data_IF_787169791915
#
_entry.id   IF_787169791915
#
_cell.length_a   1.000
_cell.length_b   1.000
_cell.length_c   1.000
_cell.angle_alpha   90.00
_cell.angle_beta   90.00
_cell.angle_gamma   90.00
#
_symmetry.space_group_name_H-M   'P 1'
#
loop_
_entity.id
_entity.type
_entity.pdbx_description
1 polymer ?
#
# COMPACT_ATOMS: atom_id res chain seq x y z
N UNK A 1 -35.07 -7.32 13.06
CA UNK A 1 -33.64 -7.76 14.20
C UNK A 1 -33.66 -6.56 15.07
N UNK A 2 -33.02 -6.92 16.28
CA UNK A 2 -34.25 -6.33 17.53
C UNK A 2 -33.01 -4.86 17.89
N UNK A 3 -33.28 -3.72 18.18
CA UNK A 3 -32.37 -2.75 18.34
C UNK A 3 -31.57 -3.26 19.73
N UNK A 4 -32.05 -4.25 20.74
CA UNK A 4 -30.72 -4.54 21.58
C UNK A 4 -29.74 -5.28 21.07
N UNK A 5 -30.33 -5.72 19.68
CA UNK A 5 -28.89 -7.14 19.28
C UNK A 5 -28.26 -6.06 18.41
N UNK A 6 -28.73 -5.29 18.05
CA UNK A 6 -27.56 -4.15 17.18
C UNK A 6 -26.92 -3.35 18.34
N UNK A 7 -27.08 -3.21 19.32
CA UNK A 7 -26.46 -2.25 20.23
C UNK A 7 -24.78 -3.03 21.11
N UNK A 8 -25.63 -4.49 21.06
CA UNK A 8 -24.90 -5.40 22.07
C UNK A 8 -23.59 -5.90 20.80
N UNK A 9 -24.16 -6.18 19.13
CA UNK A 9 -22.99 -6.26 18.56
C UNK A 9 -22.04 -5.16 18.27
N UNK A 10 -22.41 -3.74 18.51
CA UNK A 10 -21.73 -2.28 18.69
C UNK A 10 -20.70 -2.34 19.42
N UNK A 11 -21.20 -2.81 20.42
CA UNK A 11 -19.90 -2.93 21.55
C UNK A 11 -18.99 -4.01 21.65
N UNK A 12 -19.59 -5.48 21.20
CA UNK A 12 -18.59 -6.40 21.13
C UNK A 12 -17.79 -5.85 20.06
N UNK A 13 -18.53 -5.55 18.79
CA UNK A 13 -17.46 -4.90 17.70
C UNK A 13 -16.15 -4.00 18.45
N UNK A 14 -16.42 -3.15 18.86
CA UNK A 14 -15.37 -2.05 19.46
C UNK A 14 -14.56 -3.07 20.62
N UNK A 15 -14.96 -3.76 21.38
CA UNK A 15 -14.18 -5.20 21.93
C UNK A 15 -13.17 -5.40 21.39
N UNK A 16 -13.34 -6.26 20.04
CA UNK A 16 -12.99 -6.77 18.94
C UNK A 16 -11.88 -6.03 18.56
N UNK A 17 -11.81 -4.95 18.43
CA UNK A 17 -11.05 -3.80 18.08
C UNK A 17 -9.60 -3.34 18.81
N UNK A 18 -10.05 -3.88 20.22
CA UNK A 18 -9.27 -3.79 21.40
C UNK A 18 -7.60 -4.25 21.38
N UNK A 19 -8.31 -5.52 20.77
CA UNK A 19 -7.50 -6.93 20.95
C UNK A 19 -7.59 -8.32 20.18
N UNK A 20 -6.36 -9.16 19.77
CA UNK A 20 -6.36 -10.13 19.10
C UNK A 20 -7.70 -10.91 19.67
N UNK A 21 -7.01 -10.98 21.07
CA UNK A 21 -8.05 -12.34 21.83
C UNK A 21 -9.49 -12.46 21.80
N UNK A 22 -9.81 -11.02 22.22
CA UNK A 22 -11.28 -10.80 22.05
C UNK A 22 -11.78 -10.78 20.89
N UNK A 23 -10.90 -9.99 19.60
CA UNK A 23 -11.68 -10.81 18.20
C UNK A 23 -11.22 -12.10 17.92
N UNK A 24 -11.10 -13.07 18.64
CA UNK A 24 -10.94 -14.32 18.39
C UNK A 24 -12.02 -15.05 18.88
N UNK A 25 -11.85 -14.39 20.31
CA UNK A 25 -13.04 -15.35 21.13
C UNK A 25 -14.82 -14.71 20.93
N UNK A 26 -14.95 -13.47 20.02
CA UNK A 26 -15.70 -13.19 19.12
C UNK A 26 -16.53 -14.03 18.33
N UNK A 27 -15.39 -14.29 17.70
CA UNK A 27 -15.68 -15.16 16.17
C UNK A 27 -15.83 -16.66 16.86
N UNK A 28 -15.07 -16.93 18.28
CA UNK A 28 -15.88 -18.58 18.36
C UNK A 28 -17.22 -18.59 19.33
N UNK A 29 -17.83 -17.33 19.77
CA UNK A 29 -18.60 -16.98 20.53
C UNK A 29 -20.06 -17.00 19.80
N UNK A 30 -19.84 -16.08 18.70
CA UNK A 30 -21.28 -15.63 18.03
C UNK A 30 -20.86 -15.73 16.65
N UNK A 31 -20.49 -16.77 16.01
CA UNK A 31 -20.33 -17.19 14.59
C UNK A 31 -21.36 -16.34 13.64
N UNK A 32 -21.81 -16.35 13.65
CA UNK A 32 -22.96 -15.95 12.76
C UNK A 32 -24.04 -14.49 13.12
N UNK A 33 -23.49 -13.92 13.81
CA UNK A 33 -23.97 -12.92 14.41
C UNK A 33 -23.07 -11.57 14.22
N UNK A 34 -22.09 -11.74 14.11
CA UNK A 34 -20.76 -10.51 14.17
C UNK A 34 -19.43 -10.79 13.03
N UNK A 35 -19.83 -11.81 12.29
CA UNK A 35 -19.09 -11.85 11.12
C UNK A 35 -20.25 -11.12 9.87
N UNK A 36 -20.12 -9.50 9.54
CA UNK A 36 -20.87 -9.38 8.14
C UNK A 36 -20.41 -9.82 7.70
N UNK A 37 -20.80 -10.90 6.31
CA UNK A 37 -20.16 -11.39 5.45
C UNK A 37 -19.25 -10.42 4.30
N UNK A 38 -17.34 -10.98 4.40
CA UNK A 38 -16.45 -9.77 4.50
C UNK A 38 -16.81 -9.03 2.89
N UNK A 39 -16.70 -8.07 2.87
CA UNK A 39 -16.78 -7.65 1.48
C UNK A 39 -15.37 -7.80 0.44
N UNK A 40 -15.88 -8.73 -0.25
CA UNK A 40 -14.72 -9.49 -1.51
C UNK A 40 -14.76 -8.19 -2.58
N UNK A 41 -13.37 -7.59 -2.49
CA UNK A 41 -12.87 -6.53 -3.37
C UNK A 41 -11.78 -7.12 -4.44
N UNK A 42 -11.90 -7.10 -5.38
CA UNK A 42 -10.67 -7.81 -6.32
C UNK A 42 -9.43 -6.58 -6.55
N UNK A 43 -9.62 -5.32 -6.57
CA UNK A 43 -8.74 -4.43 -6.40
C UNK A 43 -9.34 -3.07 -5.73
N UNK A 44 -8.39 -2.46 -4.65
CA UNK A 44 -8.26 -1.31 -3.51
C UNK A 44 -7.03 -0.47 -4.13
N UNK A 45 -7.16 0.76 -4.26
CA UNK A 45 -6.27 1.13 -4.71
C UNK A 45 -6.49 3.20 -3.65
N UNK A 46 -5.13 3.34 -3.00
CA UNK A 46 -5.55 4.26 -1.91
C UNK A 46 -4.42 5.24 -1.95
N UNK A 47 -4.68 6.48 -1.86
CA UNK A 47 -4.02 7.62 -2.41
C UNK A 47 -4.85 9.06 -1.76
N UNK A 48 -3.68 10.19 -1.07
CA UNK A 48 -4.27 11.28 -0.21
C UNK A 48 -5.00 12.04 -1.44
N UNK A 49 -6.08 12.46 -0.59
CA UNK A 49 -7.22 13.34 -1.45
C UNK A 49 -6.10 14.93 -1.69
N UNK A 50 -5.96 15.26 -3.40
CA UNK A 50 -5.80 16.16 -3.44
C UNK A 50 -6.11 17.53 -3.02
N UNK A 51 -7.95 17.39 -2.76
CA UNK A 51 -8.58 18.48 -2.37
C UNK A 51 -8.77 18.50 -1.00
N UNK A 52 -8.42 17.81 -0.16
CA UNK A 52 -8.65 17.58 1.45
C UNK A 52 -7.74 16.55 1.94
N UNK A 53 -6.96 16.98 2.77
CA UNK A 53 -5.54 16.87 3.53
C UNK A 53 -5.94 15.68 4.72
N UNK A 54 -6.88 15.43 4.86
CA UNK A 54 -7.47 14.42 5.76
C UNK A 54 -8.28 13.51 5.51
N UNK A 55 -8.65 13.61 4.11
CA UNK A 55 -9.14 12.09 3.20
C UNK A 55 -8.55 11.56 1.94
N UNK A 56 -9.09 10.52 2.12
CA UNK A 56 -8.16 9.63 0.86
C UNK A 56 -8.79 9.06 -0.43
N UNK A 57 -8.50 9.61 -1.71
CA UNK A 57 -9.26 8.82 -2.63
C UNK A 57 -9.10 7.10 -2.71
N UNK A 58 -10.18 6.51 -2.60
CA UNK A 58 -10.34 5.05 -2.89
C UNK A 58 -10.56 4.87 -3.95
N UNK A 59 -9.66 4.37 -4.91
CA UNK A 59 -10.26 3.41 -6.51
C UNK A 59 -10.65 2.14 -6.62
N UNK A 60 -11.89 1.68 -6.37
CA UNK A 60 -12.16 0.47 -5.99
C UNK A 60 -13.04 -0.67 -7.57
N UNK A 61 -12.11 -1.78 -7.67
CA UNK A 61 -12.78 -2.23 -8.73
C UNK A 61 -13.16 -3.81 -8.29
N UNK A 62 -14.45 -3.97 -8.53
CA UNK A 62 -15.61 -5.10 -7.48
C UNK A 62 -15.03 -6.55 -7.95
N UNK A 63 -14.70 -6.58 -9.66
CA UNK A 63 -14.25 -8.11 -10.19
C UNK A 63 -13.51 -7.87 -10.81
N UNK A 64 -12.63 -8.98 -11.54
CA UNK A 64 -11.71 -9.09 -12.61
C UNK A 64 -12.22 -8.73 -13.66
N UNK A 65 -13.02 -8.88 -14.20
CA UNK A 65 -13.71 -8.54 -15.60
C UNK A 65 -14.62 -7.56 -15.63
N UNK A 66 -14.85 -6.91 -15.12
CA UNK A 66 -15.88 -5.11 -14.86
C UNK A 66 -14.40 -4.16 -15.69
N UNK A 67 -14.14 -4.25 -15.99
CA UNK A 67 -14.06 -2.61 -16.50
C UNK A 67 -15.12 -1.27 -15.24
N UNK A 68 -15.27 -1.65 -14.63
CA UNK A 68 -16.43 -0.69 -13.69
C UNK A 68 -15.18 -0.18 -12.76
N UNK A 69 -14.43 0.45 -13.17
CA UNK A 69 -13.67 1.21 -11.50
C UNK A 69 -14.80 2.31 -11.22
N UNK A 70 -14.54 2.74 -9.80
CA UNK A 70 -15.51 3.77 -9.25
C UNK A 70 -14.74 4.37 -8.06
N UNK A 71 -14.58 5.28 -7.69
CA UNK A 71 -14.33 6.50 -6.76
C UNK A 71 -14.92 7.12 -5.42
N UNK A 72 -14.30 6.47 -4.64
CA UNK A 72 -14.98 6.87 -2.90
C UNK A 72 -14.24 7.38 -2.41
N UNK A 73 -14.81 8.37 -1.41
CA UNK A 73 -13.79 9.15 -0.31
C UNK A 73 -13.46 8.73 0.63
N UNK A 74 -12.52 8.59 1.28
CA UNK A 74 -11.96 7.70 2.92
C UNK A 74 -11.55 8.89 3.65
N UNK A 75 -11.92 8.35 5.00
CA UNK A 75 -11.23 9.14 6.11
C UNK A 75 -10.76 8.63 7.06
N UNK A 76 -10.14 9.10 7.77
CA UNK A 76 -9.81 8.89 9.17
C UNK A 76 -10.39 9.86 10.46
N UNK A 77 -10.78 9.36 10.80
CA UNK A 77 -11.31 9.95 12.02
C UNK A 77 -10.87 9.71 13.12
N UNK A 78 -10.48 10.73 13.91
CA UNK A 78 -10.06 10.75 15.40
C UNK A 78 -11.06 10.30 16.80
N UNK A 79 -10.05 9.36 17.33
CA UNK A 79 -10.90 8.56 18.66
C UNK A 79 -11.66 9.16 19.50
N UNK A 80 -11.24 10.79 19.61
CA UNK A 80 -12.13 11.37 20.65
C UNK A 80 -13.39 11.52 19.68
N UNK A 81 -14.03 11.72 18.53
CA UNK A 81 -15.36 11.78 17.60
C UNK A 81 -15.56 11.02 17.48
N UNK A 82 -15.20 9.36 17.65
CA UNK A 82 -15.76 8.26 17.13
C UNK A 82 -16.89 8.02 17.28
N UNK A 83 -17.32 8.19 19.00
CA UNK A 83 -18.85 8.00 19.20
C UNK A 83 -20.23 8.93 18.15
N UNK A 84 -19.58 10.10 18.58
CA UNK A 84 -20.61 11.12 17.87
C UNK A 84 -20.91 10.52 16.07
N UNK A 85 -19.98 10.10 15.57
CA UNK A 85 -20.24 9.71 14.37
C UNK A 85 -20.08 8.53 13.88
N UNK A 86 -20.39 7.12 14.77
CA UNK A 86 -20.30 5.78 14.66
C UNK A 86 -21.54 5.62 13.90
N UNK A 87 -22.71 6.06 13.98
CA UNK A 87 -24.35 5.87 13.67
C UNK A 87 -24.09 5.84 12.35
N UNK A 88 -23.46 7.10 11.80
CA UNK A 88 -23.51 7.70 10.22
C UNK A 88 -22.42 7.16 9.70
N UNK A 89 -21.37 6.51 10.11
CA UNK A 89 -19.99 5.86 9.46
C UNK A 89 -21.10 4.74 9.24
N UNK A 90 -21.37 3.80 10.05
CA UNK A 90 -21.79 2.40 9.44
C UNK A 90 -23.20 2.65 8.82
N UNK A 91 -24.07 3.49 8.81
CA UNK A 91 -25.21 3.67 7.53
C UNK A 91 -24.08 3.83 6.46
N UNK A 92 -23.65 5.09 6.09
CA UNK A 92 -22.98 5.22 5.11
C UNK A 92 -21.59 3.95 4.52
N UNK A 93 -21.19 3.30 5.23
CA UNK A 93 -20.63 1.80 4.84
C UNK A 93 -22.01 0.51 4.30
N UNK A 94 -23.10 0.93 5.19
CA UNK A 94 -24.01 -0.57 4.89
C UNK A 94 -24.70 0.41 3.37
N UNK A 95 -24.71 1.31 2.96
CA UNK A 95 -25.07 1.89 1.83
C UNK A 95 -23.59 1.45 0.52
N UNK A 96 -22.39 1.37 1.08
CA UNK A 96 -20.80 1.01 0.45
C UNK A 96 -20.99 -0.43 0.07
N UNK A 97 -21.46 -1.04 1.11
CA UNK A 97 -21.67 -2.52 0.73
C UNK A 97 -22.89 -3.02 0.01
N UNK A 98 -23.73 -2.28 -0.01
CA UNK A 98 -25.18 -2.46 -1.20
C UNK A 98 -24.81 -2.05 -2.61
N UNK A 99 -24.00 -0.81 -2.61
CA UNK A 99 -23.38 -0.50 -3.90
C UNK A 99 -22.06 -1.66 -4.29
N UNK A 100 -21.62 -2.01 -3.76
CA UNK A 100 -20.59 -3.39 -4.12
C UNK A 100 -21.38 -3.86 -4.80
N UNK A 101 -22.56 -4.84 -3.58
CA UNK A 101 -23.06 -6.24 -4.15
C UNK A 101 -23.81 -5.82 -5.81
N UNK A 102 -24.49 -4.41 -5.99
CA UNK A 102 -25.04 -4.08 -6.75
C UNK A 102 -23.95 -4.15 -8.14
N UNK A 103 -22.92 -3.20 -8.44
CA UNK A 103 -21.76 -3.44 -9.35
C UNK A 103 -21.03 -5.20 -9.31
N UNK A 104 -21.04 -5.83 -8.08
CA UNK A 104 -21.00 -7.39 -8.67
C UNK A 104 -21.71 -7.56 -9.47
N UNK A 105 -23.31 -7.66 -9.01
CA UNK A 105 -24.33 -8.20 -10.06
C UNK A 105 -24.94 -7.57 -11.23
N UNK A 106 -24.09 -6.20 -11.61
CA UNK A 106 -24.60 -5.84 -12.69
C UNK A 106 -22.67 -6.57 -13.91
N UNK A 107 -21.92 -6.58 -13.15
CA UNK A 107 -21.09 -7.24 -13.97
C UNK A 107 -21.20 -8.54 -14.04
N UNK A 108 -22.06 -9.42 -13.49
CA UNK A 108 -22.13 -10.80 -13.55
C UNK A 108 -23.20 -11.26 -14.69
N UNK A 109 -23.88 -10.22 -14.41
CA UNK A 109 -25.19 -9.80 -15.67
C UNK A 109 -25.08 -9.02 -16.97
N UNK A 110 -23.96 -8.86 -17.26
CA UNK A 110 -22.98 -7.90 -18.22
C UNK A 110 -23.84 -6.58 -18.40
N UNK A 111 -24.40 -5.81 -17.34
CA UNK A 111 -24.81 -4.62 -17.95
C UNK A 111 -23.88 -3.66 -17.56
N UNK A 112 -23.32 -3.00 -18.99
CA UNK A 112 -22.72 -2.11 -19.40
C UNK A 112 -22.87 -0.54 -18.51
N UNK A 113 -23.92 -0.44 -18.27
CA UNK A 113 -24.65 1.00 -17.45
C UNK A 113 -24.56 0.88 -15.72
N UNK A 114 -24.38 1.10 -15.18
CA UNK A 114 -24.01 1.07 -13.55
C UNK A 114 -23.89 2.35 -13.32
N UNK A 115 -25.12 2.47 -12.07
CA UNK A 115 -24.87 3.80 -11.38
C UNK A 115 -24.00 4.35 -10.49
N UNK A 116 -23.41 5.36 -10.99
CA UNK A 116 -22.43 6.13 -10.21
C UNK A 116 -22.26 6.08 -8.58
N UNK A 117 -21.33 5.91 -8.15
CA UNK A 117 -21.27 5.89 -6.22
C UNK A 117 -22.03 7.00 -6.01
N UNK A 118 -21.89 8.21 -6.37
CA UNK A 118 -22.48 9.41 -6.24
C UNK A 118 -23.87 9.77 -6.28
N UNK A 119 -24.31 8.87 -7.66
CA UNK A 119 -26.16 8.91 -7.66
C UNK A 119 -26.51 7.87 -6.92
N UNK A 120 -25.78 6.69 -6.55
CA UNK A 120 -26.49 5.76 -6.04
C UNK A 120 -26.08 5.83 -4.44
N UNK A 121 -25.10 6.34 -3.99
CA UNK A 121 -25.19 7.15 -2.61
C UNK A 121 -25.77 7.83 -2.44
N UNK A 122 -26.32 8.93 -2.99
CA UNK A 122 -27.01 9.95 -2.96
C UNK A 122 -28.82 9.64 -2.85
N UNK A 123 -29.03 8.83 -3.87
CA UNK A 123 -30.40 8.04 -3.66
C UNK A 123 -30.92 7.15 -3.11
N UNK A 124 -29.84 6.52 -2.16
CA UNK A 124 -30.33 5.67 -0.98
C UNK A 124 -30.14 6.35 0.16
N UNK A 125 -29.25 7.27 0.52
CA UNK A 125 -29.23 8.59 1.76
C UNK A 125 -30.72 9.18 1.82
N UNK A 126 -31.79 9.43 0.62
CA UNK A 126 -32.86 10.49 0.99
C UNK A 126 -33.85 9.46 1.53
N UNK A 127 -33.83 7.84 1.23
CA UNK A 127 -34.68 6.96 2.13
C UNK A 127 -34.33 6.83 3.56
N UNK A 128 -33.22 7.72 3.98
CA UNK A 128 -32.69 7.21 5.39
C UNK A 128 -33.34 8.95 6.40
N UNK A 129 -34.02 8.96 7.19
CA UNK A 129 -34.74 10.43 8.08
C UNK A 129 -32.65 10.83 8.47
N UNK A 130 -32.94 11.69 8.34
CA UNK A 130 -31.80 12.76 9.66
C UNK A 130 -30.30 12.57 8.59
N UNK A 131 -30.30 12.24 7.46
CA UNK A 131 -28.53 12.03 6.55
C UNK A 131 -28.45 13.42 6.29
N UNK A 132 -27.45 14.04 6.37
CA UNK A 132 -26.63 15.47 5.89
C UNK A 132 -26.90 15.22 3.89
N UNK A 133 -27.95 16.04 3.72
CA UNK A 133 -28.10 16.13 2.13
C UNK A 133 -26.95 16.37 1.16
N UNK A 134 -25.66 16.96 1.89
CA UNK A 134 -24.66 17.63 1.18
C UNK A 134 -23.85 16.65 0.80
N UNK A 135 -23.47 16.48 -0.66
CA UNK A 135 -22.27 15.62 -1.16
C UNK A 135 -21.73 14.25 -0.66
N UNK A 136 -21.42 13.55 -0.89
CA UNK A 136 -21.49 11.76 -1.02
C UNK A 136 -20.26 11.74 0.28
N UNK A 137 -21.12 11.56 1.35
CA UNK A 137 -20.03 11.36 2.39
C UNK A 137 -18.87 10.56 2.76
N UNK A 138 -17.54 10.74 3.08
CA UNK A 138 -16.16 9.71 3.28
C UNK A 138 -16.91 8.28 3.83
N UNK A 139 -15.97 7.28 3.51
CA UNK A 139 -16.25 6.20 4.19
C UNK A 139 -15.07 6.66 5.48
N UNK A 140 -15.27 5.77 6.32
CA UNK A 140 -14.04 5.68 7.40
C UNK A 140 -13.49 4.27 7.20
N UNK A 141 -12.32 4.56 6.68
CA UNK A 141 -11.13 3.62 6.18
C UNK A 141 -11.17 2.24 7.77
N UNK A 142 -10.84 3.03 8.99
CA UNK A 142 -10.86 1.77 9.92
C UNK A 142 -12.08 0.78 9.57
N UNK A 143 -13.64 0.99 9.59
CA UNK A 143 -14.33 0.24 9.24
C UNK A 143 -14.16 -0.47 8.12
N UNK A 144 -13.67 -0.02 6.93
CA UNK A 144 -13.51 -0.69 5.53
C UNK A 144 -12.48 -1.29 5.64
N UNK A 145 -11.70 -1.72 5.90
CA UNK A 145 -10.12 -2.61 6.34
C UNK A 145 -10.75 -3.66 7.30
N UNK A 146 -11.56 -3.51 8.20
CA UNK A 146 -11.80 -4.43 9.08
C UNK A 146 -12.88 -5.55 8.86
N UNK A 147 -13.79 -5.21 8.01
CA UNK A 147 -14.67 -5.78 7.07
C UNK A 147 -14.52 -6.59 5.71
N UNK A 148 -13.09 -5.69 5.05
CA UNK A 148 -13.05 -6.37 3.81
C UNK A 148 -11.64 -7.30 3.65
N UNK A 149 -12.20 -8.27 2.73
CA UNK A 149 -10.61 -9.28 1.83
C UNK A 149 -10.61 -8.05 0.47
N UNK A 150 -9.81 -8.13 0.41
CA UNK A 150 -8.85 -6.89 -0.63
C UNK A 150 -8.09 -8.26 -1.71
N UNK A 151 -8.35 -8.39 -2.80
CA UNK A 151 -7.10 -9.28 -3.84
C UNK A 151 -6.03 -8.37 -3.77
N UNK A 152 -5.96 -7.44 -4.36
CA UNK A 152 -5.05 -6.26 -5.08
C UNK A 152 -5.00 -5.06 -4.32
N UNK A 153 -4.24 -4.68 -2.67
CA UNK A 153 -4.25 -3.49 -2.45
C UNK A 153 -3.13 -2.57 -3.22
N UNK A 154 -3.12 -1.51 -3.56
CA UNK A 154 -2.32 -0.18 -3.49
C UNK A 154 -2.20 0.75 -2.76
N UNK A 155 -0.96 1.07 -2.11
CA UNK A 155 -0.91 2.43 -1.48
C UNK A 155 -0.12 3.31 -2.69
N UNK A 156 -0.85 4.38 -3.05
CA UNK A 156 -0.11 5.48 -3.91
C UNK A 156 -0.02 6.57 -3.67
N UNK A 157 1.62 7.61 -3.55
CA UNK A 157 1.54 9.04 -3.75
C UNK A 157 1.49 9.39 -2.04
N UNK A 158 2.34 8.45 -1.33
CA UNK A 158 1.77 9.08 0.25
C UNK A 158 2.88 9.95 1.22
N UNK A 159 3.14 10.79 1.77
CA UNK A 159 4.16 11.50 2.38
C UNK A 159 4.52 9.87 3.72
N UNK A 160 5.05 10.51 4.17
CA UNK A 160 5.82 9.80 5.51
C UNK A 160 4.22 9.72 6.39
N UNK A 161 3.86 10.88 7.42
CA UNK A 161 2.77 11.48 7.82
C UNK A 161 1.41 10.53 6.88
N UNK A 162 1.19 10.41 5.94
CA UNK A 162 -0.21 9.90 5.47
C UNK A 162 0.03 8.11 5.88
N UNK A 163 1.63 8.10 5.03
CA UNK A 163 1.89 6.46 4.65
C UNK A 163 1.75 5.96 6.04
N UNK A 164 2.00 6.55 7.22
CA UNK A 164 1.99 5.97 8.51
C UNK A 164 0.44 5.70 8.93
N UNK A 165 0.23 6.58 8.69
CA UNK A 165 -1.85 6.83 9.34
C UNK A 165 -2.78 5.45 8.44
N UNK A 166 -1.88 5.50 7.62
CA UNK A 166 -2.86 3.91 6.13
C UNK A 166 -2.00 3.23 6.50
N UNK A 167 -0.93 2.95 6.85
CA UNK A 167 -0.38 1.57 7.71
C UNK A 167 -0.40 1.04 9.11
N UNK A 168 -1.18 2.15 9.59
CA UNK A 168 -1.54 2.10 11.19
C UNK A 168 -3.07 1.29 11.27
N UNK A 169 -3.86 1.71 10.24
CA UNK A 169 -5.07 1.44 9.84
C UNK A 169 -4.85 -0.06 8.90
N UNK A 170 -4.28 -0.58 8.59
CA UNK A 170 -4.16 -1.77 7.88
C UNK A 170 -3.43 -2.84 8.80
N UNK A 171 -2.88 -2.44 9.70
CA UNK A 171 -2.51 -3.31 10.67
C UNK A 171 -3.13 -4.18 11.42
N UNK A 172 -4.39 -3.90 11.31
CA UNK A 172 -5.56 -4.27 11.55
C UNK A 172 -5.64 -6.08 11.53
N UNK A 173 -5.33 -6.75 12.46
CA UNK A 173 -6.21 -8.42 11.95
C UNK A 173 -7.20 -8.36 11.36
N UNK A 174 -8.42 -7.78 11.28
CA UNK A 174 -9.44 -7.97 10.18
C UNK A 174 -9.41 -7.95 8.55
N UNK A 175 -8.63 -7.45 8.38
CA UNK A 175 -8.19 -6.94 6.79
C UNK A 175 -7.26 -7.82 6.06
N UNK A 176 -7.57 -9.10 5.21
CA UNK A 176 -7.23 -9.95 4.42
C UNK A 176 -6.78 -8.93 3.18
N UNK A 177 -5.76 -8.68 2.65
CA UNK A 177 -5.21 -8.51 1.38
C UNK A 177 -4.24 -9.43 0.72
N UNK A 178 -4.18 -9.78 -0.36
CA UNK A 178 -3.15 -11.05 -0.78
C UNK A 178 -2.11 -10.93 -1.20
N UNK A 179 -2.21 -9.66 -2.63
CA UNK A 179 -1.26 -9.10 -3.04
C UNK A 179 -0.83 -7.41 -2.62
N UNK A 180 -0.15 -6.94 -2.53
CA UNK A 180 -0.11 -5.46 -1.45
C UNK A 180 1.70 -4.90 -2.46
N UNK A 181 0.79 -3.99 -2.77
CA UNK A 181 2.05 -2.80 -3.78
C UNK A 181 2.15 -1.64 -2.79
N UNK A 182 3.03 -1.07 -2.76
CA UNK A 182 3.58 0.57 -2.07
C UNK A 182 4.36 1.50 -3.52
N UNK A 183 3.44 2.54 -3.85
CA UNK A 183 3.95 3.53 -4.58
C UNK A 183 3.75 4.58 -4.24
N UNK A 184 5.36 5.00 -3.71
CA UNK A 184 5.23 6.08 -3.23
C UNK A 184 6.44 6.90 -3.48
N UNK A 185 6.35 7.09 -4.74
CA UNK A 185 8.18 7.56 -5.37
C UNK A 185 8.76 8.50 -4.16
N UNK A 186 8.21 9.71 -3.86
CA UNK A 186 8.73 10.43 -2.56
C UNK A 186 8.71 10.64 -1.47
N UNK A 187 8.36 8.87 -0.68
CA UNK A 187 8.36 8.74 0.24
C UNK A 187 10.00 8.25 0.95
N UNK A 188 10.20 9.02 1.63
CA UNK A 188 11.40 9.07 2.95
C UNK A 188 11.40 8.34 4.25
N UNK A 189 12.00 7.29 4.51
CA UNK A 189 11.83 6.62 6.21
C UNK A 189 12.92 7.03 6.75
N UNK A 190 13.26 8.25 7.67
CA UNK A 190 14.31 7.96 8.17
C UNK A 190 14.72 6.95 9.14
N UNK A 191 15.57 6.70 9.85
CA UNK A 191 16.24 5.81 10.64
C UNK A 191 15.16 5.81 11.98
N UNK A 192 14.83 6.66 12.92
CA UNK A 192 13.38 6.86 13.61
C UNK A 192 12.25 5.40 13.56
N UNK A 193 12.20 5.36 11.76
CA UNK A 193 10.98 4.71 11.30
C UNK A 193 10.98 3.38 11.08
N UNK A 194 12.50 2.75 11.57
CA UNK A 194 13.32 1.37 11.45
C UNK A 194 12.35 0.07 11.82
N UNK A 195 12.43 0.47 13.48
CA UNK A 195 11.58 -0.21 14.24
C UNK A 195 10.11 -0.44 13.79
N UNK A 196 9.79 0.47 13.64
CA UNK A 196 7.86 0.39 13.40
C UNK A 196 7.95 0.09 12.75
N UNK A 197 8.45 0.03 11.09
CA UNK A 197 8.50 -0.63 9.77
C UNK A 197 8.60 -1.90 10.13
N UNK A 198 10.09 -2.87 10.39
CA UNK A 198 10.31 -4.01 10.80
C UNK A 198 8.76 -4.41 11.69
N UNK A 199 8.30 -3.79 12.61
CA UNK A 199 7.24 -4.54 13.54
C UNK A 199 5.95 -4.71 12.42
N UNK A 200 5.19 -4.09 11.87
CA UNK A 200 4.03 -3.79 11.00
C UNK A 200 3.86 -5.54 10.63
N UNK A 201 2.81 -6.02 10.73
CA UNK A 201 2.55 -7.00 10.68
C UNK A 201 1.86 -6.96 8.75
N UNK A 202 1.36 -6.13 8.36
CA UNK A 202 1.22 -5.46 6.93
C UNK A 202 2.71 -6.16 6.05
N UNK A 203 3.55 -5.44 6.68
CA UNK A 203 4.79 -5.59 6.11
C UNK A 203 5.41 -7.28 5.97
N UNK A 204 5.33 -7.70 7.27
CA UNK A 204 5.75 -8.99 7.81
C UNK A 204 4.98 -9.98 7.02
N UNK A 205 3.87 -9.78 6.33
CA UNK A 205 3.27 -10.97 5.71
C UNK A 205 3.18 -10.71 4.01
N UNK A 206 4.58 -10.03 3.73
CA UNK A 206 5.07 -9.94 2.17
C UNK A 206 4.22 -8.90 1.49
N UNK A 207 5.22 -7.93 0.45
CA UNK A 207 4.94 -6.82 -0.13
C UNK A 207 5.13 -7.67 -1.91
N UNK A 208 4.25 -6.92 -2.57
CA UNK A 208 4.74 -7.68 -3.89
C UNK A 208 5.70 -6.71 -4.41
N UNK A 209 5.54 -5.10 -4.07
CA UNK A 209 5.65 -4.53 -4.57
C UNK A 209 6.29 -3.13 -3.90
N UNK A 210 7.46 -2.50 -4.04
CA UNK A 210 7.70 -1.16 -3.12
C UNK A 210 8.46 -0.18 -4.08
N UNK A 211 7.85 0.74 -3.96
CA UNK A 211 8.43 2.24 -4.74
C UNK A 211 8.28 3.17 -3.81
N UNK A 212 9.72 3.64 -3.38
CA UNK A 212 10.09 4.91 -2.42
C UNK A 212 11.38 5.32 -2.70
N UNK A 213 11.74 6.63 -2.13
CA UNK A 213 13.10 6.83 -1.66
C UNK A 213 13.81 5.94 -1.22
N UNK A 214 15.33 5.47 -1.41
CA UNK A 214 16.29 4.59 -0.67
C UNK A 214 15.68 4.85 1.16
N UNK A 215 15.48 4.09 1.76
CA UNK A 215 15.77 4.28 3.44
C UNK A 215 16.98 4.24 3.82
N UNK A 216 17.40 4.93 4.97
CA UNK A 216 18.49 4.72 5.31
C UNK A 216 19.04 3.19 6.34
N UNK A 217 18.08 2.63 6.23
CA UNK A 217 18.05 1.09 6.66
C UNK A 217 17.85 -0.31 5.74
N UNK A 218 17.92 0.38 4.71
CA UNK A 218 17.34 -1.00 3.14
C UNK A 218 18.22 -1.54 3.92
N UNK A 219 19.59 -1.70 3.97
CA UNK A 219 20.39 -2.90 4.16
C UNK A 219 19.95 -3.84 4.82
N UNK A 220 19.16 -3.40 5.85
CA UNK A 220 18.65 -4.54 6.78
C UNK A 220 17.35 -5.17 6.60
N UNK A 221 16.21 -4.21 5.42
CA UNK A 221 15.26 -4.95 4.87
C UNK A 221 16.26 -6.30 3.95
N UNK A 222 17.25 -5.77 3.03
CA UNK A 222 17.71 -6.57 2.26
C UNK A 222 17.70 -8.28 2.94
N UNK A 223 18.20 -8.40 4.23
CA UNK A 223 18.31 -9.25 4.67
C UNK A 223 17.13 -10.23 5.52
N UNK A 224 15.96 -9.61 5.37
CA UNK A 224 14.92 -10.00 5.80
C UNK A 224 14.18 -11.04 4.91
N UNK A 225 13.49 -12.28 4.89
CA UNK A 225 13.07 -13.14 4.34
C UNK A 225 11.59 -12.69 3.14
N UNK A 226 11.11 -11.72 3.95
CA UNK A 226 9.46 -11.26 3.51
C UNK A 226 9.82 -10.64 2.73
N UNK A 227 11.51 -9.83 2.42
CA UNK A 227 11.59 -9.02 1.57
C UNK A 227 12.67 -9.51 -0.08
N UNK A 228 12.38 -11.04 -0.18
CA UNK A 228 13.10 -11.35 -0.94
C UNK A 228 12.90 -11.63 -2.15
N UNK A 229 11.49 -11.68 -2.32
CA UNK A 229 10.67 -11.61 -3.58
C UNK A 229 10.15 -10.40 -4.24
N UNK A 230 10.45 -9.65 -2.93
CA UNK A 230 9.59 -8.17 -3.27
C UNK A 230 10.42 -7.21 -4.28
N UNK A 231 9.94 -6.68 -5.37
CA UNK A 231 10.28 -5.76 -6.36
C UNK A 231 10.35 -4.65 -5.90
N UNK A 232 11.62 -4.43 -5.72
CA UNK A 232 11.73 -2.86 -5.19
C UNK A 232 12.36 -2.02 -6.17
N UNK A 233 11.41 -0.93 -6.16
CA UNK A 233 11.81 0.56 -7.01
C UNK A 233 12.72 1.56 -6.04
N UNK A 234 13.95 1.78 -6.51
CA UNK A 234 14.06 2.71 -5.15
C UNK A 234 14.58 3.73 -5.72
N UNK A 235 14.56 4.99 -5.47
CA UNK A 235 15.22 6.83 -5.53
C UNK A 235 16.02 6.64 -4.77
N UNK A 236 17.18 7.49 -5.49
CA UNK A 236 18.31 8.57 -4.55
C UNK A 236 19.17 7.43 -3.70
N UNK A 237 19.52 6.17 -3.91
CA UNK A 237 20.24 5.58 -3.27
C UNK A 237 21.66 5.77 -3.36
N UNK A 238 22.40 5.57 -2.26
CA UNK A 238 23.86 6.52 -2.04
C UNK A 238 24.60 5.48 -2.45
N UNK A 239 26.06 5.89 -2.34
CA UNK A 239 27.20 4.90 -2.75
C UNK A 239 27.30 3.43 -1.84
N UNK A 240 27.09 4.18 -0.72
CA UNK A 240 27.61 3.23 0.69
C UNK A 240 26.47 2.23 0.34
N UNK A 241 25.01 2.12 0.20
CA UNK A 241 23.89 1.20 0.03
C UNK A 241 23.89 0.31 -1.15
N UNK A 242 24.34 1.10 -2.20
CA UNK A 242 24.55 0.12 -3.36
C UNK A 242 25.58 -0.18 -3.60
N UNK A 243 26.72 -0.25 -2.86
CA UNK A 243 27.91 -1.13 -2.77
C UNK A 243 27.65 -2.41 -1.61
N UNK A 244 26.60 -2.69 -1.06
CA UNK A 244 26.09 -3.72 -0.38
C UNK A 244 24.85 -4.41 -0.62
N UNK A 245 24.57 -3.97 -2.06
CA UNK A 245 23.45 -4.45 -2.99
C UNK A 245 23.95 -6.00 -3.33
N UNK A 246 25.42 -6.11 -3.94
CA UNK A 246 26.24 -7.20 -4.01
C UNK A 246 25.55 -8.51 -2.73
N UNK A 247 25.80 -8.51 -1.87
CA UNK A 247 25.80 -9.32 -0.34
C UNK A 247 23.79 -9.58 -0.13
N UNK A 248 23.25 -8.55 -0.89
CA UNK A 248 21.66 -8.43 -0.95
C UNK A 248 20.80 -10.22 -1.31
N UNK A 249 20.26 -10.91 -0.71
CA UNK A 249 19.12 -11.41 -0.92
C UNK A 249 17.90 -11.46 -1.97
N UNK A 250 17.70 -10.12 -2.14
CA UNK A 250 16.63 -9.90 -2.58
C UNK A 250 16.80 -10.00 -4.14
N UNK A 251 15.96 -10.50 -4.71
CA UNK A 251 16.26 -10.96 -6.34
C UNK A 251 15.85 -9.89 -7.18
N UNK A 252 14.95 -8.79 -6.97
CA UNK A 252 14.50 -7.48 -8.03
C UNK A 252 14.57 -6.38 -7.54
N UNK A 253 15.23 -5.46 -7.84
CA UNK A 253 15.99 -4.27 -7.54
C UNK A 253 15.87 -3.36 -8.70
N UNK A 254 15.09 -2.37 -9.03
CA UNK A 254 15.39 -0.67 -9.66
C UNK A 254 15.75 0.10 -8.94
N UNK A 255 16.93 0.19 -9.03
CA UNK A 255 17.74 1.83 -8.41
C UNK A 255 17.78 3.05 -9.58
N UNK A 256 16.89 4.08 -9.07
CA UNK A 256 17.02 5.19 -10.25
C UNK A 256 18.28 6.28 -9.46
N UNK A 257 18.39 7.06 -10.25
CA UNK A 257 18.72 8.86 -9.41
C UNK A 257 19.85 8.49 -8.39
N UNK A 258 20.34 7.31 -8.51
CA UNK A 258 20.99 7.49 -7.00
C UNK A 258 22.65 7.64 -7.27
N UNK A 259 23.65 7.15 -6.55
CA UNK A 259 25.23 7.66 -6.59
C UNK A 259 25.97 6.44 -6.40
N UNK A 260 27.03 6.55 -7.13
CA UNK A 260 27.73 4.58 -6.97
C UNK A 260 29.10 4.91 -7.54
N UNK A 261 29.87 4.19 -6.46
CA UNK A 261 31.63 4.07 -6.49
C UNK A 261 31.38 2.55 -7.14
N UNK A 262 31.19 3.04 -8.79
CA UNK A 262 31.52 1.60 -9.44
C UNK A 262 32.52 0.58 -9.47
N UNK A 263 33.91 1.10 -9.03
CA UNK A 263 34.99 0.67 -8.88
C UNK A 263 34.84 -0.52 -7.40
N UNK A 264 33.92 -0.25 -6.83
CA UNK A 264 33.64 -0.94 -4.92
C UNK A 264 32.36 -1.81 -5.58
N UNK A 265 31.52 -1.26 -6.19
CA UNK A 265 30.32 -2.17 -6.46
C UNK A 265 30.83 -3.11 -7.07
N UNK A 266 32.07 -3.04 -8.24
CA UNK A 266 32.34 -4.28 -9.49
C UNK A 266 32.88 -5.14 -8.34
N UNK A 267 33.96 -4.79 -7.20
CA UNK A 267 34.85 -5.46 -6.27
C UNK A 267 33.80 -6.92 -5.56
N UNK A 268 32.99 -5.37 -5.29
CA UNK A 268 31.63 -6.42 -4.32
C UNK A 268 30.81 -7.58 -4.81
N UNK A 269 30.42 -7.47 -6.09
CA UNK A 269 30.09 -8.20 -6.97
C UNK A 269 30.65 -9.29 -7.42
N UNK A 270 31.92 -9.37 -8.06
CA UNK A 270 32.68 -10.27 -8.30
C UNK A 270 33.11 -11.06 -7.63
N UNK A 271 33.47 -10.58 -5.79
CA UNK A 271 33.74 -11.49 -4.62
C UNK A 271 32.55 -12.14 -3.90
N UNK A 272 31.34 -12.04 -4.66
CA UNK A 272 29.79 -12.54 -3.49
C UNK A 272 29.69 -13.71 -4.78
N UNK A 273 29.02 -14.78 -3.90
CA UNK A 273 28.11 -15.55 -4.89
C UNK A 273 27.19 -15.26 -5.21
N UNK A 274 27.32 -15.46 -6.59
CA UNK A 274 25.37 -15.05 -7.38
C UNK A 274 24.38 -15.51 -6.55
N UNK A 275 23.31 -15.02 -6.57
CA UNK A 275 21.94 -15.42 -6.19
C UNK A 275 21.48 -15.74 -7.59
N UNK A 276 21.23 -16.76 -7.54
CA UNK A 276 20.07 -17.05 -8.70
C UNK A 276 19.02 -16.65 -9.30
N UNK A 277 18.76 -15.77 -10.43
CA UNK A 277 17.37 -15.47 -10.32
C UNK A 277 17.42 -13.52 -10.24
N UNK A 278 18.62 -13.07 -10.02
CA UNK A 278 18.56 -11.66 -9.85
C UNK A 278 18.47 -10.85 -11.14
N UNK A 279 16.87 -10.06 -10.70
CA UNK A 279 16.80 -9.23 -11.92
C UNK A 279 17.25 -7.70 -11.42
N UNK A 280 17.94 -6.95 -11.80
CA UNK A 280 18.56 -5.40 -10.81
C UNK A 280 18.83 -4.53 -11.98
N UNK A 281 17.89 -3.71 -12.07
CA UNK A 281 18.33 -2.29 -13.41
C UNK A 281 18.70 -1.44 -12.47
N UNK A 282 19.87 -0.62 -12.98
CA UNK A 282 20.41 1.01 -12.63
C UNK A 282 20.07 2.00 -13.64
N UNK A 283 19.39 2.93 -13.22
CA UNK A 283 18.89 3.87 -14.29
C UNK A 283 19.44 5.65 -13.78
N UNK A 284 19.94 6.03 -14.32
CA UNK A 284 20.45 7.35 -14.41
C UNK A 284 21.65 7.83 -13.12
N UNK A 285 22.38 6.42 -12.81
CA UNK A 285 23.37 6.42 -12.09
C UNK A 285 24.55 7.58 -12.23
N UNK A 286 24.91 8.30 -11.00
CA UNK A 286 25.87 8.75 -10.95
C UNK A 286 26.96 8.16 -10.30
N UNK A 287 28.32 8.81 -11.27
CA UNK A 287 29.51 7.76 -10.50
C UNK A 287 30.16 8.71 -9.82
N UNK A 288 30.65 8.44 -8.63
CA UNK A 288 31.50 8.79 -7.91
C UNK A 288 33.21 8.99 -7.86
N UNK A 289 33.51 7.90 -8.50
CA UNK A 289 34.52 7.16 -8.91
C UNK A 289 35.54 7.95 -9.90
N UNK A 290 34.77 9.04 -10.24
CA UNK A 290 35.64 9.91 -11.76
C UNK A 290 35.53 8.93 -13.38
N UNK A 291 35.76 9.71 -13.87
CA UNK A 291 36.04 9.16 -15.34
C UNK A 291 36.70 7.78 -15.18
N UNK A 292 38.00 7.64 -15.06
CA UNK A 292 38.80 6.37 -15.23
C UNK A 292 38.14 4.98 -15.07
N UNK A 293 38.00 4.45 -16.03
CA UNK A 293 37.40 2.89 -15.91
C UNK A 293 35.82 2.84 -15.98
N UNK A 294 35.36 3.77 -16.49
CA UNK A 294 33.98 3.74 -16.53
C UNK A 294 33.47 2.48 -17.66
N UNK A 295 34.08 2.84 -18.78
CA UNK A 295 33.61 2.05 -20.01
C UNK A 295 34.01 0.63 -19.92
N UNK A 296 34.95 0.27 -19.27
CA UNK A 296 35.27 -1.09 -19.21
C UNK A 296 34.52 -2.01 -18.46
N UNK A 297 33.71 -1.34 -16.95
CA UNK A 297 33.12 -2.11 -16.15
C UNK A 297 31.79 -2.13 -16.57
N UNK A 298 30.99 -0.92 -17.54
CA UNK A 298 30.08 -0.81 -17.84
C UNK A 298 29.80 -1.69 -19.08
N UNK A 299 30.74 -2.06 -19.44
CA UNK A 299 31.10 -3.64 -20.90
C UNK A 299 31.31 -4.37 -19.75
N UNK A 300 31.17 -4.79 -18.80
CA UNK A 300 31.59 -6.13 -17.88
C UNK A 300 29.92 -6.42 -17.82
N UNK A 301 29.15 -4.87 -16.94
CA UNK A 301 27.92 -5.04 -16.32
C UNK A 301 27.02 -5.58 -17.59
N UNK A 302 27.24 -4.93 -19.12
CA UNK A 302 26.75 -5.48 -19.90
C UNK A 302 26.16 -6.58 -20.20
N UNK A 303 27.44 -7.79 -20.33
CA UNK A 303 27.90 -9.06 -19.92
C UNK A 303 27.06 -10.10 -18.97
N UNK A 304 26.52 -9.40 -17.62
CA UNK A 304 25.27 -10.00 -16.87
C UNK A 304 24.04 -9.61 -17.61
N UNK A 305 23.68 -10.95 -18.05
CA UNK A 305 21.89 -10.74 -18.60
C UNK A 305 20.83 -10.15 -17.26
N UNK A 306 21.35 -10.69 -16.07
CA UNK A 306 20.48 -10.47 -14.94
C UNK A 306 20.92 -9.03 -14.52
N UNK A 307 21.29 -8.02 -15.01
CA UNK A 307 21.62 -6.66 -15.03
C UNK A 307 21.52 -5.50 -15.94
N UNK A 308 20.84 -5.03 -16.27
CA UNK A 308 20.37 -3.68 -16.91
C UNK A 308 20.66 -2.54 -16.12
N UNK A 309 21.82 -1.64 -16.86
CA UNK A 309 22.32 -0.32 -16.26
C UNK A 309 22.02 1.27 -17.94
N UNK A 310 22.58 2.07 -17.10
CA UNK A 310 22.36 3.17 -17.74
C UNK A 310 22.59 4.32 -16.91
N UNK A 311 23.47 5.14 -17.27
CA UNK A 311 24.29 6.25 -16.42
C UNK A 311 24.51 7.72 -17.17
N UNK A 312 23.73 8.63 -16.68
CA UNK A 312 24.18 9.65 -16.44
C UNK A 312 25.16 10.19 -17.23
N UNK A 313 25.62 10.91 -18.36
CA UNK A 313 26.86 11.37 -18.59
C UNK A 313 26.73 12.93 -17.15
N UNK A 314 27.69 12.92 -16.63
CA UNK A 314 28.02 14.52 -15.76
C UNK A 314 28.68 15.59 -16.58
N UNK A 315 27.28 16.14 -17.02
CA UNK A 315 27.59 17.30 -17.67
C UNK A 315 28.21 18.45 -17.14
N UNK A 316 29.27 18.39 -17.20
CA UNK A 316 30.16 19.19 -16.59
C UNK A 316 30.05 20.56 -16.83
N UNK A 317 28.95 21.26 -16.56
CA UNK A 317 28.62 23.02 -16.74
C UNK A 317 28.88 23.07 -15.39
N UNK A 318 29.60 24.00 -14.52
CA UNK A 318 29.88 24.84 -13.96
C UNK A 318 28.49 26.04 -14.61
N UNK A 319 28.05 26.32 -13.76
CA UNK A 319 27.04 27.49 -13.95
C UNK A 319 27.96 28.64 -13.22
N UNK A 320 28.53 29.51 -13.89
CA UNK A 320 29.78 30.31 -13.50
C UNK A 320 28.43 31.81 -13.25
#
# INVERSE_FOLDING_TARGET
MNIFEMAQNEDLEQLAFTNRKFWHLIKLTHSSAVVPKQLAIHKMSIQPSRYNKKEYDLTIMCTDQSSHEFKVRGCFRHSIYGRQHDATDIRIFNIFRNYIRYCINAANENIDEVLSWDVYCFTESRKIPNMPVKGTPPIRLRWLFSKTIVENLCINSCNRAQFWQILMCLDNPGLAAYRKRIVCKDLLLPPEDKEFFMRMLFLRQGVEFIEMRTPTFFEEMMVMPQFFDTMFKLYDMNAEQLHQLPYSKVKNITAEDGKMSLRKFMMNFMFNKHVSGRNWAFENMLNVDGVEGWTTVEQFLKTDKNIEWSCEESTGKSKK
#
